data_IF_112386307970
#
_entry.id   IF_112386307970
#
_cell.length_a   1.000
_cell.length_b   1.000
_cell.length_c   1.000
_cell.angle_alpha   90.00
_cell.angle_beta   90.00
_cell.angle_gamma   90.00
#
_symmetry.space_group_name_H-M   'P 1'
#
loop_
_entity.id
_entity.type
_entity.pdbx_description
1 polymer ?
#
# COMPACT_ATOMS: atom_id res chain seq x y z
N UNK A 1 -14.31 -2.04 -17.49
CA UNK A 1 -13.83 -2.94 -16.91
C UNK A 1 -12.45 -3.13 -17.61
N UNK A 2 -11.27 -2.94 -17.11
CA UNK A 2 -10.26 -2.68 -17.21
C UNK A 2 -9.12 -3.48 -16.06
N UNK A 3 -8.88 -4.52 -16.32
CA UNK A 3 -7.98 -5.48 -15.29
C UNK A 3 -6.48 -4.72 -15.80
N UNK A 4 -5.54 -4.55 -14.87
CA UNK A 4 -3.75 -4.09 -15.46
C UNK A 4 -3.66 -5.65 -14.99
N UNK A 5 -3.02 -6.06 -15.60
CA UNK A 5 -1.62 -7.70 -15.35
C UNK A 5 -0.68 -7.15 -14.81
N UNK A 6 0.28 -7.40 -13.57
CA UNK A 6 1.55 -7.11 -13.58
C UNK A 6 2.04 -6.06 -13.32
N UNK A 7 1.38 -5.09 -12.67
CA UNK A 7 1.31 -3.80 -12.25
C UNK A 7 0.71 -2.85 -10.95
N UNK A 8 1.34 -3.18 -9.91
CA UNK A 8 0.77 -2.13 -8.90
C UNK A 8 1.27 -0.77 -8.11
N UNK A 9 2.12 0.07 -8.96
CA UNK A 9 2.73 1.35 -9.03
C UNK A 9 1.69 2.27 -9.37
N UNK A 10 1.58 2.70 -8.02
CA UNK A 10 0.59 3.97 -8.30
C UNK A 10 1.18 5.14 -9.34
N UNK A 11 2.09 4.91 -9.08
CA UNK A 11 2.60 6.59 -10.00
C UNK A 11 2.63 6.19 -11.42
N UNK A 12 2.38 4.97 -12.08
CA UNK A 12 2.22 4.59 -13.36
C UNK A 12 0.59 4.63 -13.36
N UNK A 13 -0.12 3.79 -12.42
CA UNK A 13 -1.82 3.90 -12.50
C UNK A 13 -2.55 4.92 -12.16
N UNK A 14 -2.27 6.13 -11.40
CA UNK A 14 -2.79 7.71 -11.35
C UNK A 14 -3.09 7.84 -12.98
N UNK A 15 -2.13 8.10 -13.95
CA UNK A 15 -2.45 8.51 -14.97
C UNK A 15 -3.29 7.49 -16.21
N UNK A 16 -3.41 6.19 -16.09
CA UNK A 16 -4.07 5.56 -16.68
C UNK A 16 -5.90 5.46 -16.79
N UNK A 17 -6.73 5.78 -17.55
CA UNK A 17 -7.58 5.47 -17.50
C UNK A 17 -8.77 4.78 -17.23
N UNK A 18 -9.39 4.41 -16.41
CA UNK A 18 -10.68 3.26 -16.57
C UNK A 18 -9.92 2.24 -15.90
N UNK A 19 -9.26 2.07 -14.91
CA UNK A 19 -8.92 0.88 -14.30
C UNK A 19 -10.33 0.39 -13.42
N UNK A 20 -10.57 -0.57 -13.03
CA UNK A 20 -11.54 -1.54 -12.10
C UNK A 20 -10.50 -2.33 -11.41
N UNK A 21 -9.56 -3.05 -11.37
CA UNK A 21 -8.34 -3.63 -11.17
C UNK A 21 -7.01 -3.66 -11.29
N UNK A 22 -6.15 -3.71 -10.52
CA UNK A 22 -4.76 -4.42 -10.85
C UNK A 22 -4.31 -5.60 -9.83
N UNK A 23 -2.87 -6.43 -10.65
CA UNK A 23 -2.84 -7.30 -10.00
C UNK A 23 -1.23 -7.06 -9.95
N UNK A 24 -0.10 -7.55 -9.16
CA UNK A 24 0.99 -7.98 -9.50
C UNK A 24 1.77 -8.70 -8.02
N UNK A 25 2.84 -8.95 -8.58
CA UNK A 25 3.75 -10.17 -7.12
C UNK A 25 4.16 -8.74 -6.44
N UNK A 26 4.49 -7.83 -6.92
CA UNK A 26 5.21 -7.06 -5.91
C UNK A 26 4.63 -6.91 -4.58
N UNK A 27 3.78 -6.58 -4.53
CA UNK A 27 3.08 -6.50 -2.69
C UNK A 27 3.60 -7.68 -1.97
N UNK A 28 3.61 -8.92 -2.90
CA UNK A 28 4.01 -10.15 -2.08
C UNK A 28 5.80 -10.09 -1.89
N UNK A 29 6.33 -10.21 -2.85
CA UNK A 29 7.59 -9.89 -2.89
C UNK A 29 8.35 -8.62 -1.68
N UNK A 30 7.77 -7.53 -1.67
CA UNK A 30 7.82 -6.26 -0.44
C UNK A 30 8.02 -7.01 0.81
N UNK A 31 6.42 -8.24 1.34
CA UNK A 31 6.60 -8.87 2.44
C UNK A 31 7.77 -9.95 2.34
N UNK A 32 8.32 -10.73 1.46
CA UNK A 32 9.43 -11.67 1.33
C UNK A 32 10.59 -10.97 2.11
N UNK A 33 11.05 -9.82 1.15
CA UNK A 33 12.18 -8.70 1.73
C UNK A 33 12.07 -8.08 2.59
N UNK A 34 10.89 -8.11 3.67
CA UNK A 34 10.30 -7.38 5.15
C UNK A 34 9.97 -6.10 4.53
N UNK A 35 9.59 -5.81 3.79
CA UNK A 35 8.85 -4.61 3.51
C UNK A 35 7.59 -4.33 3.57
N UNK A 36 7.00 -2.87 3.69
CA UNK A 36 5.47 -2.61 3.70
C UNK A 36 5.81 -1.17 2.77
N UNK A 37 4.53 -1.22 1.49
CA UNK A 37 3.96 -0.02 0.62
C UNK A 37 3.34 0.60 1.57
N UNK A 38 3.43 1.57 2.32
CA UNK A 38 2.42 2.15 3.40
C UNK A 38 1.72 3.03 2.34
N UNK A 39 0.69 3.25 2.43
CA UNK A 39 0.03 4.46 1.43
C UNK A 39 -0.68 5.77 2.51
N UNK A 40 -0.77 6.55 2.38
CA UNK A 40 -1.40 7.55 2.99
C UNK A 40 -2.48 8.61 1.88
N UNK A 41 -3.55 9.31 2.36
CA UNK A 41 -3.89 10.46 1.57
C UNK A 41 -3.36 11.68 2.44
N UNK A 42 -2.59 12.62 2.37
CA UNK A 42 -2.06 13.97 2.48
C UNK A 42 -3.31 15.28 2.87
N UNK A 43 -3.26 16.11 3.45
CA UNK A 43 -4.12 16.61 3.85
C UNK A 43 -4.36 17.44 3.02
N UNK A 44 -4.03 17.79 1.68
CA UNK A 44 -4.38 18.23 0.37
C UNK A 44 -5.33 17.48 -0.28
N UNK A 45 -5.32 16.08 -0.21
CA UNK A 45 -5.97 14.59 -0.89
C UNK A 45 -5.14 14.09 -1.44
N UNK A 46 -3.62 14.37 -1.59
CA UNK A 46 -2.98 13.56 -2.82
C UNK A 46 -2.25 12.43 -1.75
N UNK A 47 -2.35 11.34 -2.36
CA UNK A 47 -1.99 10.03 -2.23
C UNK A 47 -0.20 10.03 -2.29
N UNK A 48 -0.25 9.21 -1.08
CA UNK A 48 1.59 9.36 -0.57
C UNK A 48 1.88 8.08 -0.34
N UNK A 49 3.18 7.30 -0.79
CA UNK A 49 3.40 5.87 -0.76
C UNK A 49 4.49 6.10 0.01
N UNK A 50 5.28 5.26 0.77
CA UNK A 50 6.49 5.19 1.21
C UNK A 50 6.73 3.46 1.75
N UNK A 51 7.92 2.97 1.15
CA UNK A 51 8.15 1.85 1.46
C UNK A 51 8.92 1.63 3.21
N UNK A 52 8.07 0.97 3.51
CA UNK A 52 8.74 1.03 5.23
C UNK A 52 9.32 -0.46 5.24
N UNK A 53 10.41 -0.67 6.02
CA UNK A 53 11.61 -1.60 6.16
C UNK A 53 11.08 -2.06 7.49
N UNK A 54 10.95 -3.44 7.79
CA UNK A 54 11.05 -4.15 8.79
C UNK A 54 12.60 -5.14 8.95
N UNK A 55 13.04 -5.14 9.40
CA UNK A 55 14.60 -5.24 9.32
C UNK A 55 14.63 -7.14 9.27
N UNK A 56 14.59 -7.62 8.13
CA UNK A 56 14.53 -9.17 8.07
C UNK A 56 15.89 -10.03 7.55
N UNK A 57 16.98 -8.79 6.79
CA UNK A 57 18.15 -8.88 6.27
C UNK A 57 19.20 -8.00 6.79
N UNK A 58 20.01 -8.07 6.87
CA UNK A 58 21.42 -7.03 6.85
C UNK A 58 21.67 -6.54 6.13
N UNK A 59 21.07 -6.34 5.42
CA UNK A 59 21.27 -5.61 3.69
C UNK A 59 20.11 -5.41 2.95
N UNK A 60 19.93 -4.10 3.00
CA UNK A 60 18.35 -3.14 2.68
C UNK A 60 18.45 -2.58 1.31
N UNK A 61 17.45 -2.52 -0.06
CA UNK A 61 17.62 -1.14 -0.98
C UNK A 61 17.34 -0.48 0.08
N UNK A 62 18.20 0.60 -1.28
CA UNK A 62 18.53 2.09 -0.62
C UNK A 62 17.04 3.16 -1.01
N UNK A 63 16.27 2.43 -1.19
CA UNK A 63 14.86 3.64 -1.36
C UNK A 63 13.76 3.36 -0.15
N UNK A 64 14.07 2.61 1.02
CA UNK A 64 13.18 2.17 1.75
C UNK A 64 13.56 3.07 2.99
N UNK A 65 12.79 2.87 4.26
CA UNK A 65 12.51 3.70 5.63
C UNK A 65 12.95 2.71 6.48
N UNK A 66 13.28 2.86 7.36
CA UNK A 66 14.09 1.76 8.54
C UNK A 66 12.94 1.74 9.79
N UNK A 67 11.24 0.75 9.70
CA UNK A 67 10.53 1.35 10.72
C UNK A 67 10.72 1.59 12.12
N UNK A 68 12.25 1.18 12.53
CA UNK A 68 12.31 2.41 14.04
C UNK A 68 13.09 3.91 13.51
N UNK A 69 13.81 3.92 12.70
CA UNK A 69 13.98 5.53 12.24
C UNK A 69 13.12 6.38 11.83
N UNK A 70 11.50 5.54 10.81
CA UNK A 70 10.49 6.33 10.68
C UNK A 70 9.54 6.54 11.62
N UNK A 71 9.43 5.54 13.24
CA UNK A 71 8.79 5.88 13.77
C UNK A 71 9.30 7.32 14.41
N UNK A 72 10.41 7.60 14.72
CA UNK A 72 11.01 8.63 15.24
C UNK A 72 11.18 9.83 14.54
N UNK A 73 11.44 9.86 13.22
CA UNK A 73 11.18 11.07 12.39
C UNK A 73 9.95 11.11 11.44
N UNK A 74 8.84 10.43 11.60
CA UNK A 74 7.85 10.75 10.59
C UNK A 74 6.54 10.15 11.79
N UNK A 75 6.78 10.43 12.81
CA UNK A 75 5.77 9.95 14.29
C UNK A 75 4.47 9.93 13.41
N UNK A 76 3.42 10.96 13.42
CA UNK A 76 2.50 10.97 12.55
C UNK A 76 2.26 10.02 11.92
N UNK A 77 2.96 9.88 10.75
CA UNK A 77 2.26 8.49 9.77
C UNK A 77 2.55 7.17 10.57
N UNK A 78 3.56 7.17 11.25
CA UNK A 78 3.81 5.71 11.96
C UNK A 78 2.80 5.70 13.08
N UNK A 79 2.15 6.61 13.16
CA UNK A 79 0.92 6.30 14.23
C UNK A 79 -0.36 6.16 13.00
N UNK A 80 -0.69 6.98 12.10
CA UNK A 80 -1.71 6.33 11.10
C UNK A 80 -1.48 4.97 11.14
N UNK A 81 -0.51 4.98 10.51
CA UNK A 81 0.36 3.04 10.80
C UNK A 81 0.03 1.80 11.31
N UNK A 82 0.12 1.85 12.97
CA UNK A 82 -0.06 1.60 14.26
C UNK A 82 -1.40 1.88 14.15
N UNK A 83 -2.69 2.95 14.11
CA UNK A 83 -3.85 3.19 14.02
C UNK A 83 -4.54 2.02 13.12
N UNK A 84 -4.33 1.70 11.92
CA UNK A 84 -4.99 1.27 10.56
C UNK A 84 -4.23 -0.14 10.97
N UNK A 85 -3.35 -0.93 10.74
CA UNK A 85 -3.25 -1.48 11.47
C UNK A 85 -3.59 -2.54 12.06
N UNK A 86 -3.97 -1.81 13.11
CA UNK A 86 -4.60 -2.07 14.71
C UNK A 86 -6.56 -2.01 14.64
N UNK A 87 -6.78 -1.20 14.00
CA UNK A 87 -8.41 -1.57 13.85
C UNK A 87 -8.97 -2.28 12.72
N UNK A 88 -8.13 -2.41 11.48
CA UNK A 88 -8.42 -2.68 10.33
C UNK A 88 -7.93 -4.34 10.10
N UNK A 89 -6.70 -4.77 10.60
CA UNK A 89 -6.25 -6.39 10.91
C UNK A 89 -5.93 -6.83 12.24
N UNK A 90 -6.38 -5.78 13.32
CA UNK A 90 -6.02 -6.52 14.79
C UNK A 90 -4.76 -6.61 15.01
N UNK A 91 -3.71 -6.20 14.10
CA UNK A 91 -2.25 -6.36 14.06
C UNK A 91 -1.42 -5.32 14.96
N UNK A 92 -0.44 -5.71 15.64
CA UNK A 92 0.11 -4.96 16.66
C UNK A 92 1.93 -4.64 16.23
N UNK A 93 2.59 -3.75 16.96
CA UNK A 93 3.74 -3.59 16.31
C UNK A 93 4.47 -4.90 16.07
N UNK A 94 4.05 -5.98 17.47
CA UNK A 94 5.01 -7.31 17.67
C UNK A 94 4.71 -8.63 16.62
N UNK A 95 3.61 -8.00 16.04
CA UNK A 95 3.67 -9.19 15.13
C UNK A 95 4.35 -9.08 13.71
N UNK A 96 5.04 -7.88 13.71
CA UNK A 96 5.73 -7.40 12.19
C UNK A 96 7.51 -7.95 12.48
N UNK A 97 7.95 -8.32 14.07
CA UNK A 97 8.84 -8.32 14.35
C UNK A 97 9.13 -9.99 14.97
N UNK A 98 8.00 -10.37 15.19
CA UNK A 98 7.87 -11.88 15.69
C UNK A 98 7.85 -12.55 14.93
N UNK A 99 7.02 -14.28 15.30
CA UNK A 99 6.81 -15.59 14.69
C UNK A 99 6.00 -15.08 13.45
N UNK A 100 4.95 -14.57 13.43
CA UNK A 100 3.87 -14.14 12.45
C UNK A 100 4.26 -12.93 11.27
N UNK A 101 5.73 -12.58 11.42
CA UNK A 101 5.78 -11.57 10.76
C UNK A 101 5.76 -11.35 9.07
N UNK A 102 5.79 -12.34 8.77
CA UNK A 102 5.81 -12.78 7.63
C UNK A 102 4.42 -12.52 6.77
N UNK A 103 3.03 -13.18 7.55
CA UNK A 103 1.70 -13.31 7.65
C UNK A 103 1.47 -11.86 7.90
N UNK A 104 1.99 -10.94 8.86
CA UNK A 104 1.63 -9.25 9.16
C UNK A 104 1.82 -8.73 8.05
N UNK A 105 3.24 -8.72 6.87
CA UNK A 105 3.98 -8.16 6.24
C UNK A 105 2.66 -7.94 4.96
N UNK A 106 2.51 -9.18 4.54
CA UNK A 106 1.68 -9.54 3.55
C UNK A 106 -0.20 -8.87 3.77
N UNK A 107 -0.44 -9.22 4.73
CA UNK A 107 -2.30 -8.91 5.33
C UNK A 107 -2.02 -6.89 5.32
N UNK A 108 -0.63 -6.53 5.64
CA UNK A 108 -0.71 -5.54 5.48
C UNK A 108 -0.05 -4.74 4.10
N UNK A 109 0.04 -5.33 3.09
CA UNK A 109 0.40 -5.28 1.72
C UNK A 109 -0.74 -5.14 1.21
N UNK A 110 -1.49 -6.20 1.76
CA UNK A 110 -2.63 -6.51 1.30
C UNK A 110 -3.84 -5.12 0.76
N UNK A 111 -3.81 -5.02 2.28
CA UNK A 111 -4.74 -3.60 2.51
C UNK A 111 -4.18 -2.84 1.91
N UNK A 112 -3.25 -1.81 1.82
CA UNK A 112 -2.62 -0.85 1.26
C UNK A 112 -2.52 -1.03 -0.12
N UNK A 113 -2.84 -2.34 -0.94
CA UNK A 113 -2.84 -2.07 -2.53
C UNK A 113 -4.24 -2.47 -2.37
N UNK A 114 -5.23 -2.96 -1.45
CA UNK A 114 -7.01 -2.49 -1.71
C UNK A 114 -7.17 -0.99 -1.48
N UNK A 115 -7.02 -0.39 -0.57
CA UNK A 115 -6.75 1.36 -0.43
C UNK A 115 -6.53 2.16 -1.58
N UNK A 116 -5.55 1.82 -2.26
CA UNK A 116 -4.71 2.46 -3.57
C UNK A 116 -5.55 2.38 -4.33
N UNK A 117 -6.03 0.83 -4.89
CA UNK A 117 -7.11 0.95 -6.23
C UNK A 117 -8.56 1.44 -5.32
N UNK A 118 -9.20 1.21 -4.20
CA UNK A 118 -10.74 2.55 -3.67
C UNK A 118 -10.21 3.86 -4.25
N UNK A 119 -9.04 4.30 -3.80
CA UNK A 119 -8.42 6.00 -4.27
C UNK A 119 -8.59 5.94 -5.53
N UNK A 120 -7.93 5.62 -6.51
CA UNK A 120 -7.96 5.53 -8.23
C UNK A 120 -9.23 5.72 -8.65
N UNK A 121 -10.70 4.48 -7.76
CA UNK A 121 -11.46 4.52 -8.04
C UNK A 121 -12.25 5.57 -8.07
N UNK A 122 -12.07 6.65 -6.68
CA UNK A 122 -13.09 7.76 -6.02
C UNK A 122 -12.54 8.60 -6.67
N UNK A 123 -11.53 9.10 -7.61
CA UNK A 123 -10.96 10.23 -8.06
C UNK A 123 -11.52 10.75 -9.18
N UNK A 124 -12.45 9.25 -10.42
CA UNK A 124 -12.73 9.22 -10.98
C UNK A 124 -14.62 9.31 -10.99
N UNK A 125 -14.72 10.44 -12.22
CA UNK A 125 -15.84 10.40 -12.06
C UNK A 125 -16.88 9.19 -12.36
N UNK A 126 -18.22 8.94 -12.03
CA UNK A 126 -18.24 8.03 -12.57
C UNK A 126 -18.44 7.97 -14.44
N UNK A 127 -18.21 8.01 -15.65
CA UNK A 127 -18.54 7.73 -16.43
C UNK A 127 -19.45 6.79 -16.72
N UNK A 128 -20.86 6.55 -16.60
CA UNK A 128 -21.42 5.49 -16.88
C UNK A 128 -21.20 5.81 -18.54
N UNK A 129 -20.72 4.51 -19.00
CA UNK A 129 -20.87 4.21 -20.72
C UNK A 129 -22.49 4.51 -21.26
N UNK A 130 -22.42 5.73 -21.87
CA UNK A 130 -23.78 6.06 -22.75
C UNK A 130 -24.15 4.93 -23.37
N UNK A 131 -25.81 4.00 -22.91
CA UNK A 131 -26.03 2.93 -23.64
C UNK A 131 -25.49 3.12 -25.44
N UNK A 132 -25.23 1.64 -25.87
CA UNK A 132 -25.49 1.74 -26.96
C UNK A 132 -26.27 2.74 -28.09
N UNK A 133 -26.15 3.26 -28.71
CA UNK A 133 -27.60 4.03 -29.19
C UNK A 133 -27.69 2.62 -30.82
N UNK A 134 -29.37 1.83 -30.39
CA UNK A 134 -29.34 1.52 -30.98
C UNK A 134 -29.76 2.19 -32.80
#
# INVERSE_FOLDING_TARGET
CCHLLGISDYEILKDVPNIDTCDSQSWLQYAITGQIMFNKIDENGNFVNYIVYFPKYEKFEEKAVYYNDWINENKTDSEIFRKEMKEELQLTRDDFFGKNKELSLKLANIYYQLKMIDYLNGKRPVTNPAPPTL
#
